data_IF_425843164952
#
_entry.id   IF_425843164952
#
_cell.length_a   1.000
_cell.length_b   1.000
_cell.length_c   1.000
_cell.angle_alpha   90.00
_cell.angle_beta   90.00
_cell.angle_gamma   90.00
#
_symmetry.space_group_name_H-M   'P 1'
#
loop_
_entity.id
_entity.type
_entity.pdbx_description
1 polymer ?
#
# COMPACT_ATOMS: atom_id res chain seq x y z
N UNK A 1 1.45 11.67 20.64
CA UNK A 1 2.63 11.19 19.83
C UNK A 1 1.53 10.97 18.45
N UNK A 2 2.22 11.86 16.87
CA UNK A 2 1.99 11.18 15.80
C UNK A 2 3.03 10.04 15.31
N UNK A 3 2.86 9.01 14.38
CA UNK A 3 3.81 8.76 13.71
C UNK A 3 3.45 8.27 12.46
N UNK A 4 4.35 8.20 10.91
CA UNK A 4 4.14 8.44 9.78
C UNK A 4 4.70 7.16 9.78
N UNK A 5 4.16 6.72 8.26
CA UNK A 5 4.34 5.16 8.16
C UNK A 5 4.00 5.17 6.55
N UNK A 6 4.61 4.82 5.67
CA UNK A 6 4.47 4.78 4.43
C UNK A 6 4.21 2.78 4.17
N UNK A 7 2.97 2.57 3.32
CA UNK A 7 2.93 1.03 3.26
C UNK A 7 3.04 1.21 1.70
N UNK A 8 3.44 -0.11 1.08
CA UNK A 8 2.73 -0.60 -0.07
C UNK A 8 1.32 -1.50 -0.71
N UNK A 9 0.71 -1.24 -1.24
CA UNK A 9 -0.34 -2.09 -1.56
C UNK A 9 -0.58 -2.30 -2.90
N UNK A 10 -0.65 -3.72 -3.73
CA UNK A 10 -0.77 -3.25 -4.92
C UNK A 10 -1.40 -4.75 -5.28
N UNK A 11 -2.17 -4.97 -6.43
CA UNK A 11 -3.12 -5.68 -7.03
C UNK A 11 -2.90 -5.68 -8.47
N UNK A 12 -3.49 -7.30 -8.93
CA UNK A 12 -3.44 -7.83 -10.24
C UNK A 12 -5.13 -7.18 -10.95
N UNK A 13 -5.85 -6.99 -12.08
CA UNK A 13 -6.65 -7.38 -11.99
C UNK A 13 -7.24 -5.46 -13.07
N UNK A 14 -8.56 -5.50 -13.23
CA UNK A 14 -8.82 -3.88 -13.03
C UNK A 14 -8.95 -3.37 -11.74
N UNK A 15 -8.77 -1.80 -11.67
CA UNK A 15 -9.71 -1.36 -10.43
C UNK A 15 -10.55 -1.40 -9.57
N UNK A 16 -11.69 -1.64 -10.61
CA UNK A 16 -12.45 -1.40 -10.24
C UNK A 16 -13.31 -3.30 -10.01
N UNK A 17 -12.15 -3.96 -10.01
CA UNK A 17 -12.30 -5.78 -9.46
C UNK A 17 -10.95 -5.90 -9.10
N UNK A 18 -10.09 -5.47 -7.99
CA UNK A 18 -8.71 -5.42 -8.27
C UNK A 18 -8.33 -6.79 -7.00
N UNK A 19 -7.45 -7.76 -7.53
CA UNK A 19 -7.12 -9.09 -7.29
C UNK A 19 -5.87 -8.27 -5.88
N UNK A 20 -5.83 -8.55 -4.81
CA UNK A 20 -4.84 -7.81 -4.26
C UNK A 20 -3.75 -8.93 -3.45
N UNK A 21 -2.41 -8.13 -3.55
CA UNK A 21 -1.12 -9.06 -3.74
C UNK A 21 -1.21 -9.14 -1.81
N UNK A 22 -0.26 -10.03 -1.67
CA UNK A 22 0.50 -10.31 -0.69
C UNK A 22 1.88 -9.35 -0.49
N UNK A 23 1.65 -8.82 0.97
CA UNK A 23 3.55 -8.44 0.91
C UNK A 23 4.92 -8.41 0.44
N UNK A 24 4.41 -9.90 0.63
CA UNK A 24 5.67 -10.52 0.07
C UNK A 24 6.11 -10.74 -1.88
N UNK A 25 4.81 -10.76 -2.40
CA UNK A 25 4.78 -10.89 -3.92
C UNK A 25 4.91 -9.64 -3.99
N UNK A 26 4.59 -8.19 -3.63
CA UNK A 26 5.10 -6.87 -3.53
C UNK A 26 6.42 -6.82 -3.81
N UNK A 27 7.06 -7.44 -2.39
CA UNK A 27 8.42 -6.95 -2.15
C UNK A 27 9.48 -7.57 -3.25
N UNK A 28 8.71 -8.72 -3.72
CA UNK A 28 9.59 -9.82 -4.95
C UNK A 28 9.45 -8.73 -6.17
N UNK A 29 8.17 -7.75 -6.60
CA UNK A 29 7.92 -7.03 -7.38
C UNK A 29 8.59 -5.59 -7.66
N UNK A 30 9.05 -5.55 -6.80
CA UNK A 30 9.83 -3.98 -6.47
C UNK A 30 11.22 -4.66 -6.67
N UNK A 31 11.57 -5.76 -7.17
CA UNK A 31 12.81 -6.13 -7.18
C UNK A 31 13.06 -6.49 -8.90
N UNK A 32 12.48 -6.12 -9.75
CA UNK A 32 11.81 -6.42 -11.02
C UNK A 32 12.79 -5.10 -11.45
N UNK A 33 13.64 -5.72 -12.46
CA UNK A 33 14.68 -4.80 -13.92
C UNK A 33 13.70 -4.30 -15.04
N UNK A 34 13.80 -3.15 -15.19
CA UNK A 34 12.93 -2.65 -16.38
C UNK A 34 13.92 -3.34 -17.62
N UNK A 35 12.82 -4.31 -18.36
CA UNK A 35 12.96 -4.83 -19.37
C UNK A 35 13.07 -3.67 -20.83
N UNK A 36 13.00 -2.90 -20.87
CA UNK A 36 13.32 -2.26 -21.79
C UNK A 36 11.85 -0.44 -21.45
N UNK A 37 12.50 0.67 -22.64
CA UNK A 37 12.04 1.73 -22.34
C UNK A 37 10.29 2.03 -23.48
N UNK A 38 9.08 2.37 -22.33
CA UNK A 38 7.91 2.68 -23.54
C UNK A 38 7.66 4.13 -23.77
N UNK A 39 6.90 4.39 -24.85
CA UNK A 39 6.42 5.92 -25.15
C UNK A 39 5.50 6.07 -24.32
N UNK A 40 5.77 7.68 -23.96
CA UNK A 40 5.15 8.01 -22.64
C UNK A 40 3.39 8.33 -23.13
N UNK A 41 3.21 8.84 -24.36
CA UNK A 41 2.06 8.11 -24.19
C UNK A 41 1.10 6.82 -23.82
N UNK A 42 1.23 5.56 -23.79
CA UNK A 42 1.12 4.26 -23.99
C UNK A 42 1.51 4.37 -22.25
N UNK A 43 2.16 4.76 -21.60
CA UNK A 43 2.63 4.79 -20.11
C UNK A 43 1.13 5.68 -19.27
N UNK A 44 1.10 6.65 -19.78
CA UNK A 44 -0.38 7.56 -19.18
C UNK A 44 -1.38 7.06 -20.00
N UNK A 45 -1.61 6.29 -20.92
CA UNK A 45 -2.67 5.42 -21.50
C UNK A 45 -2.76 4.38 -20.51
N UNK A 46 -1.96 3.56 -19.63
CA UNK A 46 -2.01 2.41 -19.01
C UNK A 46 -2.11 2.54 -17.21
N UNK A 47 -1.86 3.89 -17.15
CA UNK A 47 -1.77 4.32 -15.52
C UNK A 47 -3.47 4.92 -15.64
N UNK A 48 -3.90 5.71 -16.28
CA UNK A 48 -4.68 6.54 -16.26
C UNK A 48 -6.39 6.11 -15.69
N UNK A 49 -6.55 4.32 -15.80
CA UNK A 49 -7.41 3.62 -14.77
C UNK A 49 -7.61 3.47 -13.80
N UNK A 50 -6.20 3.90 -13.07
CA UNK A 50 -6.07 3.24 -11.82
C UNK A 50 -6.11 4.54 -11.20
N UNK A 51 -5.63 5.72 -11.61
CA UNK A 51 -6.25 7.26 -11.21
C UNK A 51 -7.45 7.62 -11.17
N UNK A 52 -7.77 7.07 -11.82
CA UNK A 52 -9.33 6.72 -12.32
C UNK A 52 -10.15 6.65 -11.07
N UNK A 53 -9.65 5.40 -10.94
CA UNK A 53 -10.75 4.33 -9.67
C UNK A 53 -10.10 4.63 -8.36
N UNK A 54 -8.83 5.45 -8.23
CA UNK A 54 -8.01 6.00 -7.25
C UNK A 54 -8.97 7.49 -6.56
N UNK A 55 -9.45 8.47 -7.74
CA UNK A 55 -10.12 9.74 -7.97
C UNK A 55 -11.44 9.31 -7.32
N UNK A 56 -12.59 8.45 -7.74
CA UNK A 56 -13.59 8.10 -7.48
C UNK A 56 -13.35 7.61 -6.11
N UNK A 57 -12.57 6.44 -5.49
CA UNK A 57 -12.62 6.07 -3.93
C UNK A 57 -12.48 4.41 -4.12
N UNK A 58 -12.70 4.14 -5.21
CA UNK A 58 -12.59 2.08 -5.42
C UNK A 58 -11.85 1.33 -4.81
N UNK A 59 -10.51 2.15 -4.51
CA UNK A 59 -9.82 1.73 -3.62
C UNK A 59 -9.43 1.60 -2.08
N UNK A 60 -10.36 3.01 -1.81
CA UNK A 60 -9.98 3.30 -0.68
C UNK A 60 -10.51 2.55 0.77
N UNK A 61 -11.85 1.67 0.19
CA UNK A 61 -12.25 0.81 0.83
C UNK A 61 -11.12 -0.74 1.90
N UNK A 62 -10.23 -1.07 0.86
CA UNK A 62 -8.72 -1.71 1.02
C UNK A 62 -7.95 -1.28 1.73
N UNK A 63 -7.51 0.05 1.09
CA UNK A 63 -6.66 1.09 1.97
C UNK A 63 -6.87 1.40 3.05
N UNK A 64 -8.03 1.38 3.72
CA UNK A 64 -8.62 1.62 4.96
C UNK A 64 -8.29 0.38 5.70
N UNK A 65 -8.72 -0.18 5.71
CA UNK A 65 -8.79 -1.86 6.25
C UNK A 65 -7.21 -2.14 6.56
N UNK A 66 -6.33 -2.25 5.24
CA UNK A 66 -5.14 -2.06 5.38
C UNK A 66 -4.19 -1.16 6.70
N UNK A 67 -4.80 0.11 6.66
CA UNK A 67 -4.45 0.94 7.33
C UNK A 67 -4.41 0.51 8.70
N UNK A 68 -5.78 0.29 8.58
CA UNK A 68 -6.21 -0.80 10.26
C UNK A 68 -5.69 -1.48 10.84
N UNK A 69 -4.94 -2.34 9.92
CA UNK A 69 -4.22 -3.49 10.24
C UNK A 69 -2.83 -2.93 10.50
N UNK A 70 -2.46 -2.20 10.00
CA UNK A 70 -1.08 -1.36 10.43
C UNK A 70 -0.87 -0.62 11.68
N UNK A 71 -2.34 -0.42 11.50
CA UNK A 71 -2.42 0.73 13.16
C UNK A 71 -2.74 -0.43 14.52
N UNK A 72 -2.99 -1.73 14.16
CA UNK A 72 -2.75 -2.56 15.17
C UNK A 72 -1.50 -3.51 15.37
N UNK A 73 -0.31 -3.93 14.40
CA UNK A 73 0.42 -4.25 14.18
C UNK A 73 1.59 -3.06 15.13
N UNK A 74 1.12 -1.85 14.75
CA UNK A 74 1.89 -1.15 15.87
C UNK A 74 1.82 -0.46 17.39
N UNK A 75 0.18 -0.92 17.50
CA UNK A 75 -0.15 -0.94 18.78
C UNK A 75 0.55 -2.05 19.49
N UNK A 76 -0.21 -3.30 18.93
CA UNK A 76 1.07 -4.41 19.31
C UNK A 76 2.60 -4.59 20.05
N UNK A 77 2.82 -4.03 18.49
CA UNK A 77 4.78 -3.80 19.00
C UNK A 77 4.94 -2.52 19.89
N UNK A 78 4.21 -1.53 19.88
CA UNK A 78 4.02 -0.86 21.06
C UNK A 78 4.18 -1.53 22.53
N UNK A 79 2.46 -2.47 22.47
CA UNK A 79 2.57 -3.00 23.96
C UNK A 79 3.69 -4.12 24.58
N UNK A 80 4.30 -4.84 23.50
CA UNK A 80 5.76 -5.49 23.67
C UNK A 80 6.49 -4.89 24.36
N UNK A 81 6.99 -4.12 23.71
CA UNK A 81 8.01 -2.99 23.97
C UNK A 81 8.10 -2.97 25.43
N UNK A 82 7.00 -2.37 25.84
CA UNK A 82 6.36 -1.51 27.00
C UNK A 82 6.57 -2.56 28.43
N UNK A 83 5.76 -3.47 27.93
CA UNK A 83 5.69 -4.60 29.05
C UNK A 83 7.57 -5.07 29.07
N UNK A 84 7.90 -5.55 28.28
CA UNK A 84 9.19 -5.87 28.40
C UNK A 84 10.04 -4.96 29.08
N UNK A 85 10.13 -3.87 29.26
CA UNK A 85 10.66 -2.62 29.48
C UNK A 85 9.96 -2.38 31.45
N UNK A 86 9.16 -3.48 31.56
CA UNK A 86 8.27 -3.03 33.23
C UNK A 86 7.68 -1.36 33.40
N UNK A 87 7.07 -0.78 32.30
CA UNK A 87 6.15 -0.01 31.92
C UNK A 87 4.87 0.13 31.89
N UNK A 88 3.97 0.78 32.76
CA UNK A 88 2.79 1.09 32.62
C UNK A 88 1.63 1.23 31.25
N UNK A 89 1.30 0.15 30.70
CA UNK A 89 0.61 0.01 29.09
C UNK A 89 -0.97 0.32 29.39
N UNK A 90 -1.17 1.52 30.25
CA UNK A 90 -2.41 1.46 30.52
C UNK A 90 -2.74 2.79 29.67
N UNK A 91 -4.02 2.48 28.61
CA UNK A 91 -4.24 4.05 27.72
C UNK A 91 -3.35 4.07 26.63
N UNK A 92 -2.37 3.20 26.08
CA UNK A 92 -1.82 3.36 24.52
C UNK A 92 -2.79 2.45 23.72
N UNK A 93 -2.74 3.44 22.87
CA UNK A 93 -4.26 3.53 21.79
C UNK A 93 -3.64 3.99 20.19
N UNK A 94 -3.52 2.80 19.15
CA UNK A 94 -2.86 3.57 18.00
C UNK A 94 -4.49 3.65 17.15
N UNK A 95 -4.43 4.62 16.45
CA UNK A 95 -5.72 4.66 15.20
C UNK A 95 -4.99 5.45 14.03
N UNK A 96 -5.51 4.23 12.91
CA UNK A 96 -5.15 5.22 11.42
C UNK A 96 -5.97 6.17 11.66
N UNK A 97 -5.13 7.46 10.86
CA UNK A 97 -5.81 8.71 10.11
C UNK A 97 -5.94 7.95 9.06
N UNK A 98 -7.42 8.53 8.45
CA UNK A 98 -7.98 8.00 7.28
C UNK A 98 -8.64 8.95 6.60
N UNK A 99 -8.96 9.32 5.44
CA UNK A 99 -8.18 8.84 4.51
C UNK A 99 -6.79 8.70 4.27
N UNK A 100 -6.30 7.53 3.83
CA UNK A 100 -4.55 7.69 4.04
C UNK A 100 -4.35 8.29 2.52
N UNK A 101 -3.04 9.35 2.49
CA UNK A 101 -2.60 9.55 1.77
C UNK A 101 -1.63 8.87 0.33
N UNK A 102 -1.89 9.16 -0.67
CA UNK A 102 -1.72 8.24 -2.29
C UNK A 102 -0.07 8.89 -2.14
N UNK A 103 0.86 8.87 -2.04
CA UNK A 103 2.27 8.88 -1.92
C UNK A 103 2.83 8.95 -3.65
N UNK A 104 2.29 8.18 -4.12
CA UNK A 104 2.81 7.19 -5.27
C UNK A 104 1.65 6.23 -5.90
N UNK A 105 1.84 5.84 -7.56
CA UNK A 105 1.08 4.88 -8.39
C UNK A 105 2.07 4.10 -9.60
N UNK A 106 2.41 3.33 -9.39
CA UNK A 106 3.46 3.00 -9.99
C UNK A 106 2.81 1.59 -10.73
N UNK A 107 2.98 1.62 -11.99
CA UNK A 107 1.93 0.02 -13.07
C UNK A 107 3.48 -0.41 -13.49
N UNK A 108 2.88 -1.74 -13.10
CA UNK A 108 4.67 -2.64 -13.63
C UNK A 108 3.65 -3.38 -15.30
N UNK A 109 4.01 -3.61 -16.30
CA UNK A 109 3.57 -4.30 -17.00
C UNK A 109 4.95 -5.45 -17.13
N UNK A 110 4.52 -5.77 -18.14
CA UNK A 110 5.01 -7.27 -18.42
C UNK A 110 6.08 -6.84 -19.66
N UNK A 111 7.09 -7.15 -19.90
CA UNK A 111 7.84 -6.75 -20.98
C UNK A 111 7.70 -8.00 -22.00
N UNK A 112 7.15 -7.16 -22.93
CA UNK A 112 6.81 -8.14 -24.11
C UNK A 112 8.03 -8.99 -24.20
N UNK A 113 7.99 -10.23 -24.37
CA UNK A 113 9.24 -11.09 -25.18
C UNK A 113 9.38 -10.90 -26.57
N UNK A 114 10.47 -10.36 -26.85
CA UNK A 114 10.81 -9.88 -28.14
C UNK A 114 10.80 -11.43 -28.82
#
# INVERSE_FOLDING_TARGET
>A
MVVEEAHLAAFTGTPDNPTWLSDETVADLLKATPAGNMPESMGKAFITPTLDALNQGHLFAHLSDAADTKAQELDDSHRRVRQAAGTLVRGLRVTAQKPVDILGVYQFIPGGNA
#
